data_IF_409034225832
#
_entry.id   IF_409034225832
#
_cell.length_a   1.000
_cell.length_b   1.000
_cell.length_c   1.000
_cell.angle_alpha   90.00
_cell.angle_beta   90.00
_cell.angle_gamma   90.00
#
_symmetry.space_group_name_H-M   'P 1'
#
loop_
_entity.id
_entity.type
_entity.pdbx_description
1 polymer ?
#
# COMPACT_ATOMS: atom_id res chain seq x y z
N UNK A 1 -10.26 15.52 9.54
CA UNK A 1 -10.33 13.85 9.53
C UNK A 1 -12.10 14.30 8.70
N UNK A 2 -12.41 14.76 8.61
CA UNK A 2 -13.94 14.86 7.84
C UNK A 2 -13.81 15.17 6.49
N UNK A 3 -12.98 15.24 5.53
CA UNK A 3 -12.81 15.34 4.04
C UNK A 3 -11.63 13.91 4.13
N UNK A 4 -10.25 13.63 4.68
CA UNK A 4 -9.85 12.63 5.01
C UNK A 4 -10.86 11.19 4.51
N UNK A 5 -11.28 11.00 6.18
CA UNK A 5 -11.82 9.50 6.38
C UNK A 5 -12.66 8.95 4.84
N UNK A 6 -13.59 10.22 4.25
CA UNK A 6 -14.57 9.72 3.39
C UNK A 6 -13.81 9.62 2.16
N UNK A 7 -12.53 10.25 1.66
CA UNK A 7 -11.91 9.81 0.63
C UNK A 7 -10.94 8.49 0.66
N UNK A 8 -10.55 8.46 1.80
CA UNK A 8 -9.28 7.12 2.64
C UNK A 8 -10.54 6.15 2.11
N UNK A 9 -12.10 5.82 2.57
CA UNK A 9 -12.95 4.64 2.84
C UNK A 9 -13.17 4.35 1.18
N UNK A 10 -13.33 5.73 0.26
CA UNK A 10 -14.12 5.40 -0.92
C UNK A 10 -12.83 4.90 -1.63
N UNK A 11 -11.37 5.10 -1.74
CA UNK A 11 -10.40 4.59 -1.85
C UNK A 11 -9.67 3.46 -1.84
N UNK A 12 -10.26 2.60 -0.28
CA UNK A 12 -10.37 1.59 0.65
C UNK A 12 -11.55 0.46 -0.50
N UNK A 13 -12.28 0.96 -0.74
CA UNK A 13 -13.76 0.38 -1.33
C UNK A 13 -13.18 -0.04 -2.66
N UNK A 14 -12.93 1.11 -3.57
CA UNK A 14 -12.11 0.67 -4.66
C UNK A 14 -11.38 -0.50 -4.83
N UNK A 15 -10.36 0.18 -4.10
CA UNK A 15 -9.20 -0.97 -4.42
C UNK A 15 -9.49 -2.40 -4.02
N UNK A 16 -10.14 -2.59 -2.51
CA UNK A 16 -10.90 -3.58 -2.08
C UNK A 16 -11.96 -4.14 -3.72
N UNK A 17 -12.59 -3.87 -3.87
CA UNK A 17 -13.39 -3.97 -5.36
C UNK A 17 -12.70 -4.56 -6.46
N UNK A 18 -11.57 -3.76 -6.92
CA UNK A 18 -10.69 -4.40 -7.81
C UNK A 18 -9.66 -5.24 -7.46
N UNK A 19 -9.16 -5.80 -6.62
CA UNK A 19 -8.64 -6.72 -5.74
C UNK A 19 -9.62 -7.60 -6.27
N UNK A 20 -10.64 -8.02 -5.57
CA UNK A 20 -11.79 -9.20 -5.63
C UNK A 20 -11.83 -8.91 -7.49
N UNK A 21 -12.42 -8.58 -8.00
CA UNK A 21 -12.28 -8.50 -9.63
C UNK A 21 -10.82 -8.93 -10.08
N UNK A 22 -9.64 -8.58 -9.34
CA UNK A 22 -8.16 -9.14 -9.72
C UNK A 22 -7.73 -10.79 -9.80
N UNK A 23 -8.39 -10.88 -9.05
CA UNK A 23 -7.87 -12.44 -7.99
C UNK A 23 -9.36 -13.12 -8.92
N UNK A 24 -10.28 -12.83 -8.85
CA UNK A 24 -11.37 -13.95 -10.07
C UNK A 24 -11.16 -13.80 -11.64
N UNK A 25 -10.66 -13.26 -12.30
CA UNK A 25 -9.65 -12.98 -13.22
C UNK A 25 -8.57 -13.21 -13.76
N UNK A 26 -8.34 -14.39 -15.02
CA UNK A 26 -7.11 -15.10 -15.14
C UNK A 26 -6.26 -13.52 -15.13
N UNK A 27 -4.89 -14.34 -14.87
CA UNK A 27 -3.42 -13.59 -14.65
C UNK A 27 -3.15 -13.29 -15.75
N UNK A 28 -2.89 -12.35 -16.09
CA UNK A 28 -2.14 -11.27 -17.12
C UNK A 28 -3.15 -11.04 -17.99
N UNK A 29 -4.50 -11.35 -18.51
CA UNK A 29 -5.62 -10.89 -18.86
C UNK A 29 -5.96 -9.65 -18.88
N UNK A 30 -6.12 -8.64 -19.71
CA UNK A 30 -6.71 -7.28 -19.66
C UNK A 30 -7.45 -6.98 -18.12
N UNK A 31 -8.91 -7.68 -18.25
CA UNK A 31 -9.49 -7.76 -16.58
C UNK A 31 -8.18 -7.67 -15.60
N UNK A 32 -7.62 -9.17 -15.39
CA UNK A 32 -6.45 -8.77 -14.40
C UNK A 32 -5.28 -7.37 -13.86
N UNK A 33 -4.83 -7.39 -15.65
CA UNK A 33 -4.03 -6.23 -15.32
C UNK A 33 -4.68 -4.80 -14.93
N UNK A 34 -6.07 -4.52 -15.81
CA UNK A 34 -6.94 -3.48 -15.28
C UNK A 34 -6.87 -3.07 -13.97
N UNK A 35 -7.63 -4.31 -13.02
CA UNK A 35 -7.76 -4.38 -12.03
C UNK A 35 -6.79 -4.01 -11.27
N UNK A 36 -5.17 -4.70 -11.47
CA UNK A 36 -4.47 -4.41 -10.73
C UNK A 36 -3.75 -2.92 -10.59
N UNK A 37 -3.85 -2.34 -11.59
CA UNK A 37 -3.56 -0.73 -11.78
C UNK A 37 -4.65 -0.52 -11.26
N UNK A 38 -6.04 -0.60 -10.86
CA UNK A 38 -6.94 0.07 -9.98
C UNK A 38 -6.53 0.19 -8.78
N UNK A 39 -6.54 -1.36 -8.40
CA UNK A 39 -6.08 -1.46 -6.94
C UNK A 39 -4.92 -1.07 -6.57
N UNK A 40 -3.86 -0.69 -7.39
CA UNK A 40 -2.39 0.06 -6.90
C UNK A 40 -2.75 1.47 -6.68
N UNK A 41 -3.79 2.44 -7.18
CA UNK A 41 -4.05 3.43 -7.52
C UNK A 41 -5.16 4.03 -6.24
N UNK A 42 -5.88 3.09 -5.98
CA UNK A 42 -6.64 2.80 -4.85
C UNK A 42 -5.69 2.77 -3.93
N UNK A 43 -4.44 2.18 -3.74
CA UNK A 43 -3.65 2.16 -2.59
C UNK A 43 -2.75 3.18 -2.32
N UNK A 44 -2.37 3.60 -3.17
CA UNK A 44 -1.57 5.19 -3.29
C UNK A 44 -2.61 6.15 -2.91
N UNK A 45 -3.67 6.25 -2.76
CA UNK A 45 -5.11 7.28 -2.24
C UNK A 45 -5.32 6.90 -0.87
N UNK A 46 -5.00 5.76 -0.53
CA UNK A 46 -5.05 5.40 1.30
C UNK A 46 -3.65 5.54 1.68
N UNK A 47 -2.97 5.96 0.92
CA UNK A 47 -1.48 5.58 1.58
C UNK A 47 -1.51 7.36 1.97
N UNK A 48 -2.02 8.59 1.19
CA UNK A 48 -1.96 9.31 1.09
C UNK A 48 -2.56 10.20 2.39
N UNK A 49 -3.95 9.61 2.08
CA UNK A 49 -4.90 10.03 3.20
C UNK A 49 -4.43 9.35 5.01
N UNK A 50 -3.99 7.92 4.62
CA UNK A 50 -3.88 7.49 5.97
C UNK A 50 -2.02 8.37 6.62
N UNK A 51 -1.51 8.92 5.73
CA UNK A 51 0.04 9.89 6.41
C UNK A 51 -1.01 10.68 7.28
N UNK A 52 -1.51 12.13 6.78
CA UNK A 52 -1.99 13.04 7.90
C UNK A 52 -2.95 12.35 8.58
N UNK A 53 -4.00 11.51 8.27
CA UNK A 53 -4.47 11.17 9.58
C UNK A 53 -3.82 10.22 10.74
N UNK A 54 -2.72 9.21 10.63
CA UNK A 54 -2.02 8.97 11.37
C UNK A 54 -1.21 10.15 12.28
N UNK A 55 -0.33 11.05 11.77
CA UNK A 55 -0.30 12.21 12.17
C UNK A 55 -1.11 12.90 12.98
N UNK A 56 -2.15 13.58 12.39
CA UNK A 56 -3.62 14.09 13.52
C UNK A 56 -3.90 13.40 14.19
N UNK A 57 -3.63 12.09 14.73
CA UNK A 57 -3.89 10.94 15.46
C UNK A 57 -2.86 10.73 16.45
N UNK A 58 -2.00 11.31 15.67
CA UNK A 58 -0.89 10.88 16.93
C UNK A 58 -0.35 9.59 16.93
N UNK A 59 -1.02 8.83 15.53
CA UNK A 59 -0.80 6.99 15.97
C UNK A 59 0.29 6.87 15.38
N UNK A 60 1.29 6.72 15.70
CA UNK A 60 2.76 5.97 15.05
C UNK A 60 2.44 4.87 14.37
N UNK A 61 1.25 3.79 15.53
CA UNK A 61 1.18 2.24 14.51
C UNK A 61 0.52 2.42 12.72
N UNK A 62 -0.46 3.44 13.11
CA UNK A 62 -1.38 3.58 11.67
C UNK A 62 -0.49 4.40 10.79
N UNK A 63 0.79 5.19 11.56
CA UNK A 63 1.82 5.44 10.44
C UNK A 63 2.65 4.75 9.42
N UNK A 64 3.18 3.73 10.57
CA UNK A 64 4.23 2.81 10.17
C UNK A 64 3.08 1.89 8.85
N UNK A 65 2.06 1.64 8.79
CA UNK A 65 1.37 0.52 8.57
C UNK A 65 0.44 1.12 7.25
N UNK A 66 0.64 2.14 7.22
CA UNK A 66 0.85 2.99 5.90
C UNK A 66 1.60 3.25 4.96
N UNK A 67 2.79 2.84 5.18
CA UNK A 67 4.11 2.62 4.41
C UNK A 67 4.33 1.02 4.01
N UNK A 68 3.91 0.23 5.26
CA UNK A 68 4.06 -1.27 4.92
C UNK A 68 2.74 -1.29 4.21
N UNK A 69 1.87 -1.15 4.05
CA UNK A 69 0.82 -1.64 2.97
C UNK A 69 0.72 -1.05 1.54
N UNK A 70 1.16 0.45 1.53
CA UNK A 70 1.85 0.48 0.20
C UNK A 70 3.16 0.11 -0.44
N UNK A 71 3.76 -0.15 0.08
CA UNK A 71 5.24 -1.18 0.11
C UNK A 71 4.92 -2.41 -0.74
N UNK A 72 3.99 -2.90 -0.47
CA UNK A 72 3.02 -4.34 -0.79
C UNK A 72 2.31 -4.23 -1.88
N UNK A 73 2.11 -3.51 -2.06
CA UNK A 73 1.01 -2.58 -3.27
C UNK A 73 2.63 -2.12 -4.50
N UNK A 74 3.35 -1.65 -4.17
CA UNK A 74 4.21 -1.09 -5.25
C UNK A 74 5.38 -1.90 -5.14
N UNK A 75 5.67 -3.16 -4.51
CA UNK A 75 6.43 -4.40 -4.96
C UNK A 75 5.35 -5.36 -6.12
N UNK A 76 4.21 -5.33 -5.72
CA UNK A 76 3.68 -6.04 -6.48
C UNK A 76 3.79 -5.18 -8.15
N UNK A 77 3.01 -4.01 -8.40
CA UNK A 77 3.24 -3.46 -9.16
C UNK A 77 5.17 -3.64 -10.11
N UNK A 78 5.75 -3.00 -9.44
CA UNK A 78 7.02 -3.05 -9.57
C UNK A 78 7.55 -4.39 -10.00
N UNK A 79 7.30 -5.45 -9.38
CA UNK A 79 7.85 -6.68 -10.24
C UNK A 79 6.69 -7.06 -11.31
N UNK A 80 5.60 -6.55 -11.81
CA UNK A 80 4.83 -6.72 -12.83
C UNK A 80 5.69 -6.07 -14.28
N UNK A 81 6.09 -4.89 -13.42
CA UNK A 81 6.95 -4.01 -14.70
C UNK A 81 8.38 -4.28 -15.13
N UNK A 82 8.63 -4.41 -14.14
CA UNK A 82 10.27 -5.38 -14.00
C UNK A 82 10.50 -6.23 -14.72
N UNK A 83 10.23 -6.66 -15.88
CA UNK A 83 10.88 -8.23 -16.41
C UNK A 83 12.33 -8.62 -16.88
N UNK A 84 13.13 -7.15 -16.46
CA UNK A 84 14.63 -7.64 -16.66
C UNK A 84 15.17 -8.62 -14.95
N UNK A 85 14.04 -7.82 -13.87
CA UNK A 85 15.02 -8.97 -12.52
C UNK A 85 16.17 -7.30 -12.08
N UNK A 86 16.28 -6.50 -12.73
CA UNK A 86 17.39 -5.74 -12.23
C UNK A 86 16.61 -4.25 -11.34
N UNK A 87 17.11 -4.62 -10.28
CA UNK A 87 16.58 -3.41 -8.80
C UNK A 87 17.05 -1.98 -9.52
N UNK A 88 16.17 -0.97 -8.95
CA UNK A 88 17.09 0.38 -9.13
C UNK A 88 17.09 1.22 -7.84
N UNK A 89 17.31 2.63 -7.98
CA UNK A 89 17.68 2.63 -6.54
C UNK A 89 16.46 2.96 -5.71
N UNK A 90 15.40 3.37 -6.73
CA UNK A 90 13.96 3.50 -5.85
C UNK A 90 12.97 2.25 -5.25
N UNK A 91 13.97 1.17 -5.62
CA UNK A 91 13.43 -0.57 -5.45
C UNK A 91 14.53 -0.50 -3.97
N UNK A 92 15.53 -0.50 -3.28
CA UNK A 92 16.00 -0.41 -2.43
C UNK A 92 15.79 1.09 -1.33
N UNK A 93 15.55 1.96 -1.94
CA UNK A 93 14.81 2.72 -0.84
C UNK A 93 13.37 2.50 -0.60
N UNK A 94 12.34 2.07 -1.28
CA UNK A 94 11.38 1.28 -0.70
C UNK A 94 11.49 -0.06 -0.06
N UNK A 95 12.50 -0.48 -0.25
CA UNK A 95 12.77 -1.84 0.46
C UNK A 95 13.10 -1.33 1.89
N UNK A 96 14.37 -0.33 2.36
CA UNK A 96 14.69 0.20 3.49
C UNK A 96 14.03 0.93 4.11
N UNK A 97 12.67 1.82 3.69
CA UNK A 97 11.87 1.82 4.45
C UNK A 97 10.31 1.11 5.07
N UNK A 98 10.64 0.07 4.02
CA UNK A 98 9.35 -1.38 4.53
C UNK A 98 9.66 -2.03 5.51
N UNK A 99 11.64 -2.09 5.45
CA UNK A 99 12.32 -2.56 6.55
C UNK A 99 12.41 -1.90 7.96
N UNK A 100 12.33 -0.87 7.74
CA UNK A 100 12.04 0.15 8.97
C UNK A 100 10.81 0.38 9.23
N UNK A 101 9.73 -0.01 8.89
CA UNK A 101 7.96 0.37 8.97
C UNK A 101 7.96 -0.99 9.69
N UNK A 102 8.29 -1.83 9.39
CA UNK A 102 8.09 -3.61 9.62
C UNK A 102 8.89 -3.63 11.36
N UNK A 103 10.28 -3.34 11.48
CA UNK A 103 10.54 -2.74 12.93
C UNK A 103 10.30 -1.98 13.92
N UNK A 104 10.15 -0.99 13.42
CA UNK A 104 8.92 -0.14 13.80
C UNK A 104 7.76 -0.42 14.51
N UNK A 105 7.64 -1.34 13.57
CA UNK A 105 5.98 -2.05 14.50
C UNK A 105 5.78 -3.25 15.20
N UNK A 106 6.94 -3.80 15.15
CA UNK A 106 7.20 -4.79 15.89
C UNK A 106 7.92 -4.14 17.49
N UNK A 107 8.66 -3.33 17.32
CA UNK A 107 9.05 -2.72 18.38
C UNK A 107 8.31 -1.99 19.28
N UNK A 108 6.87 -1.64 18.65
CA UNK A 108 5.64 -1.22 19.47
C UNK A 108 5.29 -2.14 19.48
N UNK A 109 5.01 -3.19 18.98
CA UNK A 109 4.05 -3.99 19.41
C UNK A 109 4.31 -4.80 21.08
N UNK A 110 6.17 -5.40 21.31
CA UNK A 110 6.39 -5.73 22.27
C UNK A 110 6.55 -4.96 23.38
N UNK A 111 6.42 -3.01 23.05
CA UNK A 111 6.31 -2.64 23.96
C UNK A 111 5.21 -2.30 24.77
N UNK A 112 3.77 -2.33 23.83
CA UNK A 112 2.68 -1.96 24.34
C UNK A 112 1.80 -3.54 24.38
N UNK A 113 2.63 -4.81 24.27
CA UNK A 113 2.24 -6.18 24.85
C UNK A 113 1.93 -6.40 26.15
#
# INVERSE_FOLDING_TARGET
MEYLLPIHILAGTLALLASAFAICSEKGKKIHITAGRTYFWGMAGIFLTALPMSIITSNVFLFLIAFFSFYLAFAGRRFAQNRKGIASIVDWIAVGLMIAAGLGMWVLAVFYS
#
